data_IF_683532865977
#
_entry.id   IF_683532865977
#
_cell.length_a   1.000
_cell.length_b   1.000
_cell.length_c   1.000
_cell.angle_alpha   90.00
_cell.angle_beta   90.00
_cell.angle_gamma   90.00
#
_symmetry.space_group_name_H-M   'P 1'
#
loop_
_entity.id
_entity.type
_entity.pdbx_description
1 polymer ?
#
# COMPACT_ATOMS: atom_id res chain seq x y z
N UNK A 1 -11.66 1.78 13.11
CA UNK A 1 -11.57 1.17 12.15
C UNK A 1 -11.58 1.35 10.40
N UNK A 2 -10.89 0.77 9.66
CA UNK A 2 -11.02 1.30 8.38
C UNK A 2 -12.35 0.34 8.12
N UNK A 3 -13.46 1.26 7.46
CA UNK A 3 -14.39 0.62 7.32
C UNK A 3 -14.64 -0.55 5.66
N UNK A 4 -13.33 -0.45 5.04
CA UNK A 4 -12.93 -1.36 4.09
C UNK A 4 -11.74 -1.03 3.66
N UNK A 5 -11.15 -1.95 1.97
CA UNK A 5 -9.80 -1.87 2.52
C UNK A 5 -9.54 -0.58 1.47
N UNK A 6 -10.15 0.21 0.88
CA UNK A 6 -9.85 1.25 0.31
C UNK A 6 -10.10 2.53 1.38
N UNK A 7 -10.50 2.57 2.20
CA UNK A 7 -10.73 3.33 3.50
C UNK A 7 -9.07 3.00 4.30
N UNK A 8 -8.50 2.00 4.66
CA UNK A 8 -7.19 1.59 4.94
C UNK A 8 -6.02 1.81 4.12
N UNK A 9 -6.29 2.10 3.25
CA UNK A 9 -4.94 2.35 2.05
C UNK A 9 -5.16 3.88 1.75
N UNK A 10 -6.12 4.73 1.82
CA UNK A 10 -6.66 6.12 2.03
C UNK A 10 -5.58 6.81 2.54
N UNK A 11 -4.95 7.56 1.64
CA UNK A 11 -4.24 9.37 1.82
C UNK A 11 -4.61 10.23 1.90
N UNK A 12 -4.46 11.43 2.46
CA UNK A 12 -4.84 12.51 2.76
C UNK A 12 -3.15 12.90 2.55
N UNK A 13 -3.18 14.17 1.23
CA UNK A 13 -1.72 15.20 1.50
C UNK A 13 -1.65 16.19 2.38
N UNK A 14 -0.48 16.22 2.69
CA UNK A 14 -0.03 17.44 3.67
C UNK A 14 0.35 19.14 2.53
N UNK A 15 0.19 19.71 3.75
CA UNK A 15 1.44 20.90 3.12
C UNK A 15 2.69 21.01 1.89
N UNK A 16 3.27 19.81 2.50
CA UNK A 16 4.19 19.24 1.52
C UNK A 16 3.99 18.91 0.73
N UNK A 17 4.75 18.96 -0.54
CA UNK A 17 4.17 17.92 -1.72
C UNK A 17 4.95 16.70 -1.27
N UNK A 18 4.75 15.95 -2.13
CA UNK A 18 5.12 14.30 -2.08
C UNK A 18 5.24 13.58 -0.64
N UNK A 19 4.35 14.55 0.17
CA UNK A 19 4.55 14.02 1.30
C UNK A 19 2.54 13.45 2.02
N UNK A 20 3.00 12.39 2.61
CA UNK A 20 1.08 12.14 2.59
C UNK A 20 0.83 11.31 4.10
N UNK A 21 -0.26 11.34 4.35
CA UNK A 21 -0.41 10.53 5.88
C UNK A 21 -1.46 9.38 5.65
N UNK A 22 -1.34 8.62 6.26
CA UNK A 22 -2.64 7.78 6.18
C UNK A 22 -3.77 8.19 7.19
N UNK A 23 -5.06 7.73 6.54
CA UNK A 23 -6.50 8.36 7.00
C UNK A 23 -7.04 6.96 7.82
N UNK A 24 -6.45 6.12 8.18
CA UNK A 24 -6.84 5.14 9.15
C UNK A 24 -5.29 4.93 10.10
N UNK A 25 -5.66 4.06 11.07
CA UNK A 25 -4.02 3.30 11.47
C UNK A 25 -4.03 2.10 10.39
N UNK A 26 -2.58 1.16 10.61
CA UNK A 26 -2.85 0.35 9.85
C UNK A 26 -2.85 -0.73 10.61
N UNK A 27 -3.62 -1.51 10.08
CA UNK A 27 -4.30 -3.16 11.35
C UNK A 27 -3.21 -3.84 11.51
N UNK A 28 -3.53 -5.03 12.40
CA UNK A 28 -2.59 -5.81 13.10
C UNK A 28 -2.80 -6.98 12.33
N UNK A 29 -1.98 -8.25 12.07
CA UNK A 29 -2.41 -9.43 11.89
C UNK A 29 -2.17 -10.63 12.63
N UNK A 30 -2.89 -11.08 14.00
CA UNK A 30 -2.59 -11.84 14.43
C UNK A 30 -1.53 -12.23 15.81
N UNK A 31 -0.34 -10.65 15.40
CA UNK A 31 0.62 -10.27 16.71
C UNK A 31 0.12 -9.56 18.05
N UNK A 32 0.58 -10.12 19.10
CA UNK A 32 -0.01 -10.19 20.46
C UNK A 32 0.95 -8.51 20.80
N UNK A 33 2.12 -8.31 19.64
CA UNK A 33 2.34 -6.94 19.96
C UNK A 33 1.84 -5.98 19.24
N UNK A 34 1.58 -4.83 19.73
CA UNK A 34 0.89 -3.26 18.71
C UNK A 34 1.33 -3.35 17.63
N UNK A 35 1.91 -4.01 16.75
CA UNK A 35 2.41 -4.40 15.69
C UNK A 35 1.59 -4.67 14.18
N UNK A 36 1.58 -3.11 12.88
CA UNK A 36 1.20 -3.99 11.90
C UNK A 36 1.51 -4.65 10.96
N UNK A 37 0.58 -5.10 10.31
CA UNK A 37 0.83 -6.23 8.90
C UNK A 37 1.55 -5.73 8.51
N UNK A 38 2.69 -5.99 7.73
CA UNK A 38 3.62 -5.36 6.55
C UNK A 38 3.32 -5.26 5.41
N UNK A 39 2.14 -5.71 5.01
CA UNK A 39 0.80 -5.40 4.14
C UNK A 39 0.39 -4.12 4.48
N UNK A 40 0.08 -4.13 5.02
CA UNK A 40 -0.40 -1.97 5.39
C UNK A 40 0.58 -1.26 5.02
N UNK A 41 1.77 -1.11 5.59
CA UNK A 41 3.10 0.02 5.13
C UNK A 41 2.99 0.03 3.82
N UNK A 42 3.52 -0.97 3.15
CA UNK A 42 3.39 -1.80 1.59
C UNK A 42 2.22 -1.04 0.88
N UNK A 43 1.44 -1.31 0.84
CA UNK A 43 0.18 -0.79 0.36
C UNK A 43 0.06 0.83 0.20
N UNK A 44 0.23 1.41 1.53
CA UNK A 44 0.31 2.68 1.57
C UNK A 44 1.38 3.35 0.71
N UNK A 45 2.39 2.06 0.60
CA UNK A 45 3.46 3.36 0.12
C UNK A 45 3.62 3.12 -1.55
N UNK A 46 2.80 2.17 -2.20
CA UNK A 46 1.82 2.06 -3.13
C UNK A 46 1.25 2.94 -3.45
N UNK A 47 0.18 3.11 -2.73
CA UNK A 47 -0.73 4.47 -3.11
C UNK A 47 0.11 5.51 -3.23
N UNK A 48 1.07 6.21 -2.51
CA UNK A 48 1.52 7.15 -2.33
C UNK A 48 2.82 7.52 -3.64
N UNK A 49 3.43 6.59 -3.93
CA UNK A 49 3.97 6.61 -5.53
C UNK A 49 2.98 6.34 -6.35
N UNK A 50 1.67 5.86 -6.43
CA UNK A 50 0.55 6.20 -7.64
C UNK A 50 0.46 7.86 -7.27
N UNK A 51 0.03 8.27 -6.08
CA UNK A 51 -0.57 9.75 -6.09
C UNK A 51 0.81 10.35 -6.81
N UNK A 52 1.74 10.62 -6.47
CA UNK A 52 3.15 11.23 -7.33
C UNK A 52 3.15 11.37 -8.78
N UNK A 53 2.70 10.05 -8.82
CA UNK A 53 2.81 9.75 -10.64
C UNK A 53 1.36 10.59 -11.09
N UNK A 54 0.79 10.91 -10.58
CA UNK A 54 -0.84 10.48 -11.27
C UNK A 54 -1.01 11.95 -10.92
N UNK A 55 -0.29 12.76 -10.19
CA UNK A 55 0.43 14.40 -10.38
C UNK A 55 0.83 15.08 -11.26
N UNK A 56 1.56 14.30 -12.35
CA UNK A 56 2.14 13.93 -13.37
C UNK A 56 1.52 14.06 -14.85
N UNK A 57 0.87 14.73 -15.48
CA UNK A 57 -0.06 14.14 -16.75
C UNK A 57 0.99 13.12 -17.55
N UNK A 58 2.12 13.52 -17.99
CA UNK A 58 3.26 12.76 -18.69
C UNK A 58 3.56 11.56 -18.01
N UNK A 59 3.01 11.02 -16.88
CA UNK A 59 3.32 10.11 -16.61
C UNK A 59 1.91 9.00 -15.84
N UNK A 60 1.02 9.62 -15.84
CA UNK A 60 -0.59 9.12 -15.47
C UNK A 60 -0.71 8.20 -15.72
N UNK A 61 -0.47 7.30 -17.42
CA UNK A 61 -0.98 5.81 -17.81
C UNK A 61 0.71 5.06 -16.99
N UNK A 62 1.23 5.32 -16.26
CA UNK A 62 2.40 4.24 -15.98
C UNK A 62 2.13 3.35 -14.91
N UNK A 63 1.99 2.42 -15.50
CA UNK A 63 2.04 1.05 -14.53
C UNK A 63 2.73 0.45 -13.51
N UNK A 64 2.91 0.07 -12.39
CA UNK A 64 3.76 -0.37 -11.07
C UNK A 64 4.11 -1.72 -12.41
N UNK A 65 5.72 -2.27 -11.70
CA UNK A 65 5.87 -3.52 -12.37
C UNK A 65 6.72 -3.93 -11.58
N UNK A 66 7.65 -3.50 -10.54
CA UNK A 66 8.28 -3.37 -9.07
C UNK A 66 7.90 -2.74 -7.62
N UNK A 67 8.51 -3.51 -7.03
CA UNK A 67 8.54 -2.99 -5.60
C UNK A 67 9.47 -3.62 -4.75
N UNK A 68 10.22 -3.11 -4.53
CA UNK A 68 11.51 -3.74 -3.20
C UNK A 68 11.32 -2.44 -2.07
N UNK A 69 10.63 -3.66 -0.68
CA UNK A 69 10.79 -3.16 0.34
C UNK A 69 11.57 -3.42 1.45
N UNK A 70 12.11 -2.30 2.32
CA UNK A 70 13.12 -3.18 3.34
C UNK A 70 11.96 -2.95 4.76
N UNK A 71 12.17 -3.20 5.74
CA UNK A 71 11.08 -3.17 7.12
C UNK A 71 12.34 -3.19 8.07
N UNK A 72 12.23 -1.58 8.71
CA UNK A 72 13.39 -1.02 9.17
C UNK A 72 13.22 -0.99 10.52
N UNK A 73 11.50 -1.42 11.31
CA UNK A 73 11.59 -1.72 12.42
C UNK A 73 9.97 -1.63 12.28
N UNK A 74 9.49 -1.74 13.33
CA UNK A 74 8.00 -2.06 13.49
C UNK A 74 7.21 -0.98 13.50
N UNK A 75 6.17 -1.01 12.35
CA UNK A 75 5.15 -0.25 12.00
C UNK A 75 3.54 -0.43 13.19
N UNK A 76 4.10 0.91 14.28
CA UNK A 76 2.80 0.58 15.20
C UNK A 76 1.20 1.00 14.84
N UNK A 77 -0.08 -0.51 15.09
CA UNK A 77 -1.12 0.02 14.72
C UNK A 77 -2.11 0.69 15.27
N UNK A 78 -1.71 1.71 16.29
CA UNK A 78 -2.23 2.53 17.16
C UNK A 78 -2.35 4.32 16.76
N UNK A 79 -1.11 4.23 15.45
CA UNK A 79 -1.11 5.54 14.49
C UNK A 79 -0.54 5.80 13.48
N UNK A 80 -0.91 6.93 13.02
CA UNK A 80 -1.00 7.00 11.70
C UNK A 80 0.19 6.96 11.19
N UNK A 81 0.70 6.63 9.62
CA UNK A 81 1.68 6.17 8.76
C UNK A 81 2.07 7.59 8.07
N UNK A 82 2.88 8.34 7.88
CA UNK A 82 3.49 9.34 6.96
C UNK A 82 4.36 8.71 6.04
N UNK A 83 4.44 9.46 5.23
CA UNK A 83 4.67 9.01 3.62
C UNK A 83 5.61 10.09 2.99
N UNK A 84 6.76 9.71 2.74
CA UNK A 84 7.89 10.89 1.91
C UNK A 84 8.22 10.27 0.72
N UNK A 85 7.51 10.56 -0.27
CA UNK A 85 7.89 10.39 -1.65
C UNK A 85 8.71 10.87 -2.15
N UNK A 86 10.36 10.23 -2.67
CA UNK A 86 11.51 11.06 -3.40
C UNK A 86 11.40 10.43 -4.38
N UNK A 87 11.13 11.22 -5.59
CA UNK A 87 11.57 11.04 -7.23
C UNK A 87 13.04 10.39 -7.71
N UNK A 88 12.91 9.74 -8.19
CA UNK A 88 14.60 9.12 -8.30
C UNK A 88 14.68 9.33 -9.46
N UNK A 89 13.81 9.05 -10.44
CA UNK A 89 13.84 9.37 -11.85
C UNK A 89 12.78 9.11 -12.75
N UNK A 90 12.51 10.23 -13.24
CA UNK A 90 11.70 10.44 -14.36
C UNK A 90 12.39 10.13 -15.47
N UNK A 91 11.75 9.61 -16.60
CA UNK A 91 12.19 9.50 -18.20
C UNK A 91 10.56 9.15 -18.90
N UNK A 92 11.03 8.88 -20.34
CA UNK A 92 9.64 8.73 -21.66
C UNK A 92 9.44 7.02 -21.04
N UNK A 93 10.49 6.42 -20.53
CA UNK A 93 9.70 4.59 -20.66
C UNK A 93 9.53 4.23 -18.95
N UNK A 94 10.48 4.83 -17.90
CA UNK A 94 10.92 4.11 -16.77
C UNK A 94 10.43 5.58 -15.79
N UNK A 95 9.61 5.32 -14.75
CA UNK A 95 9.48 6.48 -13.22
C UNK A 95 9.61 5.31 -12.04
N UNK A 96 10.69 5.92 -11.48
CA UNK A 96 11.05 5.28 -10.05
C UNK A 96 10.60 6.50 -8.67
N UNK A 97 10.43 6.01 -7.68
CA UNK A 97 9.98 6.41 -6.74
C UNK A 97 10.37 5.81 -5.61
N UNK A 98 11.68 6.52 -4.29
CA UNK A 98 11.66 6.08 -3.13
C UNK A 98 10.91 6.50 -2.05
N UNK A 99 10.22 5.77 -1.31
CA UNK A 99 9.03 5.74 0.47
C UNK A 99 10.45 5.44 1.14
N UNK A 100 9.97 6.64 1.86
CA UNK A 100 10.16 6.58 3.36
C UNK A 100 9.08 6.55 4.35
N UNK A 101 8.39 5.39 4.98
CA UNK A 101 7.22 5.45 5.74
C UNK A 101 7.92 5.76 7.19
N UNK A 102 7.45 6.79 8.09
CA UNK A 102 7.73 7.27 9.28
C UNK A 102 6.51 7.09 9.97
N UNK A 103 6.52 6.86 11.58
CA UNK A 103 5.64 7.39 12.73
C UNK A 103 6.45 8.49 13.69
N UNK A 104 5.47 8.79 14.23
CA UNK A 104 5.68 9.76 15.51
C UNK A 104 5.14 8.79 16.85
N UNK A 105 6.45 9.19 17.21
CA UNK A 105 6.76 7.98 18.66
C UNK A 105 6.25 8.68 19.70
N UNK A 106 6.27 8.18 20.89
CA UNK A 106 5.66 8.87 22.15
C UNK A 106 6.58 9.78 22.64
N UNK A 107 7.84 10.10 22.55
CA UNK A 107 8.59 11.12 22.74
C UNK A 107 8.56 12.28 22.17
N UNK A 108 7.50 11.95 20.59
CA UNK A 108 7.45 13.08 19.60
C UNK A 108 8.27 12.95 18.58
N UNK A 109 9.82 12.09 18.75
CA UNK A 109 10.70 11.75 17.46
C UNK A 109 9.75 11.42 16.56
N UNK A 110 10.70 11.38 15.18
CA UNK A 110 9.84 10.99 13.63
C UNK A 110 10.87 9.68 13.79
N UNK A 111 10.15 8.27 14.01
CA UNK A 111 11.10 7.45 12.84
C UNK A 111 10.48 6.66 11.95
N UNK A 112 11.89 6.36 11.05
CA UNK A 112 11.72 5.47 10.08
C UNK A 112 11.14 3.64 10.14
N UNK A 113 10.07 3.30 9.72
CA UNK A 113 9.62 2.44 10.06
C UNK A 113 9.63 1.19 8.75
N UNK A 114 9.28 1.39 7.81
CA UNK A 114 9.83 0.91 5.84
C UNK A 114 10.37 2.05 5.07
N UNK A 115 11.02 1.35 4.10
CA UNK A 115 11.08 1.89 2.56
C UNK A 115 11.06 1.74 1.81
N UNK A 116 11.15 1.89 0.39
CA UNK A 116 10.44 1.26 -0.80
C UNK A 116 11.40 1.74 -1.97
N UNK A 117 11.61 1.31 -2.76
CA UNK A 117 11.73 1.80 -4.26
C UNK A 117 10.78 1.10 -4.90
N UNK A 118 9.75 1.66 -5.49
CA UNK A 118 8.76 1.95 -6.46
C UNK A 118 9.02 1.96 -8.06
N UNK A 119 9.41 1.03 -8.49
CA UNK A 119 9.27 1.00 -10.29
C UNK A 119 8.05 0.99 -11.52
N UNK A 120 7.89 2.10 -12.07
CA UNK A 120 6.94 2.19 -13.16
C UNK A 120 7.45 2.02 -14.27
N UNK A 121 7.02 1.40 -15.04
CA UNK A 121 6.73 1.42 -16.95
C UNK A 121 5.80 2.29 -17.70
N UNK A 122 6.46 2.86 -18.66
CA UNK A 122 5.15 3.70 -19.19
C UNK A 122 4.56 2.29 -19.90
N UNK A 123 2.72 2.83 -20.84
CA UNK A 123 2.21 1.65 -21.09
C UNK A 123 2.63 1.26 -22.56
N UNK A 124 2.31 0.20 -22.41
CA UNK A 124 3.18 -0.71 -23.90
C UNK A 124 2.23 0.12 -25.01
N UNK A 125 2.65 0.66 -25.66
CA UNK A 125 1.69 0.81 -27.45
C UNK A 125 2.30 0.23 -28.38
N UNK A 126 2.71 -0.93 -27.60
CA UNK A 126 3.34 -1.99 -28.95
C UNK A 126 1.76 -2.61 -29.29
N UNK A 127 1.27 -2.61 -30.19
CA UNK A 127 -0.10 -3.27 -30.87
C UNK A 127 0.75 -5.28 -30.87
N UNK A 128 0.00 -5.35 -29.78
CA UNK A 128 0.49 -7.45 -29.40
C UNK A 128 -0.82 -8.02 -30.31
N UNK A 129 -1.24 -7.51 -31.24
CA UNK A 129 -1.53 -8.49 -31.76
C UNK A 129 -0.30 -8.77 -33.29
N UNK A 130 0.35 -7.85 -33.43
CA UNK A 130 1.41 -7.96 -34.38
C UNK A 130 2.64 -7.93 -33.56
N UNK A 131 3.44 -8.08 -32.52
CA UNK A 131 4.59 -8.13 -32.05
C UNK A 131 4.68 -9.28 -30.93
N UNK A 132 3.55 -9.90 -31.00
CA UNK A 132 3.19 -10.99 -29.49
C UNK A 132 2.62 -10.20 -28.34
N UNK A 133 2.82 -11.09 -27.42
CA UNK A 133 2.57 -10.63 -25.86
C UNK A 133 3.43 -9.67 -25.51
N UNK A 134 3.56 -8.52 -24.39
CA UNK A 134 4.23 -7.87 -23.83
C UNK A 134 5.44 -8.19 -23.41
N UNK A 135 6.45 -8.11 -23.46
CA UNK A 135 7.74 -8.62 -22.59
C UNK A 135 7.47 -8.28 -20.90
N UNK A 136 6.37 -7.37 -20.45
CA UNK A 136 5.80 -7.34 -18.79
C UNK A 136 5.12 -7.55 -19.04
N UNK A 137 4.14 -8.61 -19.71
CA UNK A 137 2.76 -9.52 -19.25
C UNK A 137 3.14 -10.66 -19.07
N UNK A 138 4.51 -11.41 -18.14
CA UNK A 138 4.59 -12.19 -17.52
C UNK A 138 3.63 -12.28 -16.21
N UNK A 139 2.57 -12.14 -15.98
CA UNK A 139 1.70 -12.50 -14.99
C UNK A 139 0.73 -13.34 -15.06
N UNK A 140 0.40 -14.69 -14.16
CA UNK A 140 -0.40 -15.67 -14.49
C UNK A 140 -1.86 -15.48 -14.52
N UNK A 141 -3.14 -15.06 -15.16
CA UNK A 141 -3.80 -14.57 -14.94
C UNK A 141 -4.17 -15.40 -13.28
N UNK A 142 -4.80 -14.53 -12.40
CA UNK A 142 -5.54 -15.17 -11.30
C UNK A 142 -6.30 -16.27 -11.38
N UNK A 143 -5.90 -17.58 -10.51
CA UNK A 143 -7.28 -18.63 -10.91
C UNK A 143 -8.78 -18.35 -10.90
N UNK A 144 -8.98 -17.26 -9.66
CA UNK A 144 -10.69 -16.70 -9.80
C UNK A 144 -10.91 -15.48 -9.86
N UNK A 145 -11.75 -14.95 -10.01
CA UNK A 145 -12.38 -13.81 -9.94
C UNK A 145 -12.34 -13.51 -8.62
N UNK A 146 -11.39 -12.46 -8.07
CA UNK A 146 -11.48 -11.60 -6.99
C UNK A 146 -12.40 -10.74 -6.79
N UNK A 147 -13.48 -10.21 -5.83
CA UNK A 147 -14.04 -9.50 -5.47
C UNK A 147 -13.80 -8.05 -5.22
N UNK A 148 -14.37 -6.85 -6.72
CA UNK A 148 -13.66 -5.62 -6.26
C UNK A 148 -13.31 -4.76 -5.07
N UNK A 149 -11.91 -4.23 -4.47
CA UNK A 149 -11.43 -4.02 -3.42
C UNK A 149 -12.77 -2.93 -2.79
N UNK A 150 -13.71 -2.41 -2.96
CA UNK A 150 -14.94 -1.74 -2.69
C UNK A 150 -16.01 -2.95 -1.83
N UNK A 151 -15.94 -4.44 -2.38
CA UNK A 151 -16.84 -5.07 -1.55
C UNK A 151 -15.60 -6.73 -1.07
N UNK A 152 -14.30 -5.85 -0.51
CA UNK A 152 -13.66 -6.43 0.45
C UNK A 152 -14.49 -6.14 1.53
N UNK A 153 -14.42 -7.09 2.82
CA UNK A 153 -14.55 -7.48 4.30
C UNK A 153 -13.49 -6.49 4.87
N UNK A 154 -14.27 -5.67 5.72
CA UNK A 154 -13.42 -5.39 6.63
C UNK A 154 -12.60 -6.09 7.76
N UNK A 155 -11.91 -5.91 8.57
CA UNK A 155 -10.58 -6.60 9.74
C UNK A 155 -12.12 -7.60 10.45
N UNK A 156 -12.93 -6.21 11.08
CA UNK A 156 -14.26 -6.16 11.84
C UNK A 156 -15.16 -7.48 11.06
N UNK A 157 -15.45 -7.32 10.07
CA UNK A 157 -16.39 -8.42 9.70
C UNK A 157 -16.02 -10.00 9.12
N UNK A 158 -14.52 -9.92 9.37
CA UNK A 158 -12.89 -10.88 9.38
C UNK A 158 -13.86 -11.54 10.40
N UNK A 159 -13.44 -10.84 11.56
CA UNK A 159 -13.11 -10.94 13.04
C UNK A 159 -14.80 -11.53 13.39
N UNK A 160 -15.89 -11.14 13.15
CA UNK A 160 -17.02 -10.96 13.29
C UNK A 160 -17.35 -12.86 12.38
N UNK A 161 -17.30 -13.21 11.96
CA UNK A 161 -17.30 -14.22 11.29
C UNK A 161 -16.68 -15.22 11.35
N UNK A 162 -15.53 -15.18 11.95
CA UNK A 162 -14.54 -16.31 12.56
C UNK A 162 -15.27 -16.84 14.10
N UNK A 163 -16.04 -15.26 14.84
CA UNK A 163 -16.45 -16.13 15.72
C UNK A 163 -18.13 -16.95 15.65
N UNK A 164 -18.62 -16.48 14.94
CA UNK A 164 -19.52 -16.87 14.17
C UNK A 164 -20.05 -18.65 13.52
N UNK A 165 -18.55 -18.48 13.08
CA UNK A 165 -18.05 -19.76 12.28
C UNK A 165 -17.32 -21.00 13.42
N UNK A 166 -17.35 -20.35 15.03
CA UNK A 166 -16.58 -20.73 15.96
C UNK A 166 -15.00 -21.04 16.43
N UNK A 167 -14.26 -20.50 15.05
CA UNK A 167 -12.92 -20.74 14.87
C UNK A 167 -12.01 -19.62 16.16
N UNK A 168 -13.23 -18.51 16.42
CA UNK A 168 -12.16 -17.71 17.07
C UNK A 168 -13.38 -17.52 18.46
N UNK A 169 -12.77 -17.55 19.67
CA UNK A 169 -13.52 -16.55 20.74
C UNK A 169 -13.90 -15.55 20.68
N UNK A 170 -15.02 -14.90 21.15
CA UNK A 170 -15.65 -13.18 21.46
C UNK A 170 -14.64 -12.70 22.28
N UNK A 171 -13.99 -12.78 23.30
CA UNK A 171 -13.36 -12.24 23.95
C UNK A 171 -11.28 -12.14 23.18
N UNK A 172 -11.42 -12.70 22.45
CA UNK A 172 -10.14 -12.83 21.22
C UNK A 172 -9.81 -11.94 20.02
N UNK A 173 -11.64 -12.07 19.90
CA UNK A 173 -12.00 -11.60 18.31
C UNK A 173 -12.06 -9.74 18.70
N UNK A 174 -11.84 -8.99 19.70
CA UNK A 174 -11.82 -7.74 20.25
C UNK A 174 -10.81 -6.88 19.74
N UNK A 175 -9.19 -7.82 19.45
CA UNK A 175 -8.30 -7.10 19.89
C UNK A 175 -7.60 -6.58 18.43
#
# INVERSE_FOLDING_TARGET
MAANFIELVRLRSTSKPDVYISCCNPEKMGNAADIAYGGCVLALSVQAAFKSIEAQKELMHFEIYSVLGNYLGPTYANRKVKLTVTTIRNTRSFATRFITASQRMDDGSERSTFCATIDFSAPNKIDTAKAGAPFTRYSRKPRMQYAPPEQLPSLEDISLRKVEEGKVDRAAAKT
#
